data_IF_386756717991
#
_entry.id   IF_386756717991
#
_cell.length_a   1.000
_cell.length_b   1.000
_cell.length_c   1.000
_cell.angle_alpha   90.00
_cell.angle_beta   90.00
_cell.angle_gamma   90.00
#
_symmetry.space_group_name_H-M   'P 1'
#
loop_
_entity.id
_entity.type
_entity.pdbx_description
1 polymer ?
#
# COMPACT_ATOMS: atom_id res chain seq x y z
N UNK A 1 8.97 -4.67 -21.04
CA UNK A 1 7.26 -4.54 -20.14
C UNK A 1 7.80 -4.60 -18.78
N UNK A 2 8.39 -5.41 -18.15
CA UNK A 2 8.80 -5.62 -16.56
C UNK A 2 9.59 -4.41 -16.05
N UNK A 3 9.79 -3.69 -16.95
CA UNK A 3 10.59 -2.31 -16.43
C UNK A 3 9.97 -1.29 -16.47
N UNK A 4 8.51 -1.80 -17.25
CA UNK A 4 7.78 -0.18 -16.72
C UNK A 4 7.18 -0.13 -15.15
N UNK A 5 6.69 -1.50 -14.60
CA UNK A 5 6.14 -1.93 -13.35
C UNK A 5 7.01 -1.37 -12.11
N UNK A 6 8.31 -1.65 -12.68
CA UNK A 6 9.43 -1.73 -11.39
C UNK A 6 9.20 -0.20 -10.19
N UNK A 7 8.65 0.77 -11.14
CA UNK A 7 8.87 2.38 -10.98
C UNK A 7 7.72 3.13 -10.44
N UNK A 8 6.57 2.46 -10.16
CA UNK A 8 5.23 2.51 -9.63
C UNK A 8 5.53 2.36 -8.28
N UNK A 9 6.71 1.61 -7.54
CA UNK A 9 6.90 0.28 -6.34
C UNK A 9 7.99 1.33 -5.59
N UNK A 10 9.42 2.04 -6.92
CA UNK A 10 9.99 3.20 -6.01
C UNK A 10 9.95 4.00 -6.17
N UNK A 11 8.66 4.43 -6.27
CA UNK A 11 7.72 5.94 -5.06
C UNK A 11 7.27 5.53 -3.53
N UNK A 12 6.99 4.42 -3.43
CA UNK A 12 6.68 3.96 -2.62
C UNK A 12 7.79 4.17 -1.36
N UNK A 13 8.56 3.94 -2.35
CA UNK A 13 9.68 3.30 -0.69
C UNK A 13 10.80 4.59 -0.71
N UNK A 14 10.69 5.63 -1.49
CA UNK A 14 11.88 6.95 -1.33
C UNK A 14 10.93 8.08 -1.01
N UNK A 15 9.38 7.91 -0.27
CA UNK A 15 9.15 8.73 0.67
C UNK A 15 9.47 8.95 2.00
N UNK A 16 10.36 8.16 2.83
CA UNK A 16 10.71 8.15 3.85
C UNK A 16 11.66 9.17 4.12
N UNK A 17 11.09 10.90 3.75
CA UNK A 17 11.72 11.81 3.93
C UNK A 17 12.19 12.34 5.30
N UNK A 18 13.55 12.73 5.25
CA UNK A 18 14.05 13.07 6.18
C UNK A 18 13.13 13.95 7.07
N UNK A 19 12.70 13.86 7.96
CA UNK A 19 12.34 14.75 9.28
C UNK A 19 13.56 14.62 10.54
N UNK A 20 14.51 15.18 9.68
CA UNK A 20 15.83 16.03 10.22
C UNK A 20 15.19 16.77 11.21
N UNK A 21 15.25 16.84 12.58
CA UNK A 21 15.24 17.37 14.08
C UNK A 21 16.06 18.56 13.94
N UNK A 22 15.70 19.74 12.98
CA UNK A 22 16.32 21.05 12.70
C UNK A 22 15.88 21.58 14.21
N UNK A 23 16.06 21.61 15.14
CA UNK A 23 16.56 22.89 16.49
C UNK A 23 16.84 23.93 16.13
N UNK A 24 15.90 24.88 16.16
CA UNK A 24 16.04 26.45 15.93
C UNK A 24 17.33 26.82 17.16
N UNK A 25 18.05 27.45 17.08
CA UNK A 25 18.87 28.35 17.78
C UNK A 25 18.27 29.71 17.82
N UNK A 26 17.72 30.65 18.72
CA UNK A 26 17.96 31.94 18.28
C UNK A 26 19.22 32.83 17.63
N UNK A 27 19.62 33.99 17.28
CA UNK A 27 20.95 34.51 17.03
C UNK A 27 21.37 35.47 18.40
N UNK A 28 22.83 35.24 18.70
CA UNK A 28 23.33 36.28 19.25
C UNK A 28 24.71 36.85 19.08
N UNK A 29 25.01 37.98 17.95
CA UNK A 29 25.68 38.74 18.59
C UNK A 29 27.29 38.50 17.96
N UNK A 30 27.60 39.74 17.55
CA UNK A 30 29.48 39.98 17.32
C UNK A 30 30.38 39.28 16.97
N UNK A 31 30.82 39.60 15.54
CA UNK A 31 32.20 40.21 15.54
C UNK A 31 33.46 40.19 16.59
N UNK A 32 34.38 39.68 15.78
CA UNK A 32 35.70 40.63 15.05
C UNK A 32 36.60 39.79 14.18
N UNK A 33 36.97 39.72 13.09
CA UNK A 33 38.47 39.70 12.32
C UNK A 33 39.50 38.78 12.45
N UNK A 34 40.03 38.46 11.22
CA UNK A 34 41.21 38.56 11.25
C UNK A 34 42.07 37.39 10.68
N UNK A 35 42.86 37.23 9.40
CA UNK A 35 44.13 36.39 9.14
C UNK A 35 44.52 35.40 7.82
N UNK A 36 44.44 36.24 6.88
CA UNK A 36 45.02 35.88 5.88
C UNK A 36 46.23 34.96 5.47
N UNK A 37 46.24 34.22 4.47
CA UNK A 37 46.86 33.39 4.06
C UNK A 37 47.05 33.04 3.05
N UNK A 38 47.88 32.98 1.84
CA UNK A 38 47.87 32.68 0.75
C UNK A 38 48.52 31.62 0.18
N UNK A 39 48.22 30.77 -0.96
CA UNK A 39 48.97 28.95 -1.02
C UNK A 39 48.37 28.93 -2.66
N UNK A 40 49.01 29.31 -4.27
CA UNK A 40 48.68 28.76 -5.00
C UNK A 40 48.92 27.30 -5.03
N UNK A 41 48.77 26.24 -5.62
CA UNK A 41 49.16 25.41 -7.12
C UNK A 41 48.08 25.07 -7.46
N UNK A 42 48.64 24.96 -9.22
CA UNK A 42 47.92 24.66 -10.43
C UNK A 42 47.76 23.14 -10.65
N UNK A 43 47.04 22.94 -11.88
CA UNK A 43 46.95 21.57 -12.31
C UNK A 43 45.91 20.31 -12.54
N UNK A 44 45.37 19.33 -12.75
CA UNK A 44 45.62 19.98 -14.39
C UNK A 44 44.30 18.32 -15.07
N UNK A 45 44.24 18.88 -16.01
CA UNK A 45 43.27 18.30 -16.95
C UNK A 45 43.25 16.44 -16.91
N UNK A 46 42.20 15.51 -17.85
CA UNK A 46 42.04 14.39 -18.58
C UNK A 46 41.95 13.29 -17.42
N UNK A 47 41.72 12.01 -18.15
CA UNK A 47 40.77 11.62 -19.02
C UNK A 47 40.71 10.23 -19.11
N UNK A 48 39.82 9.88 -19.75
CA UNK A 48 39.99 8.69 -20.11
C UNK A 48 39.93 7.04 -19.83
N UNK A 49 39.21 6.22 -19.78
CA UNK A 49 39.18 4.58 -20.19
C UNK A 49 38.25 3.96 -20.06
N UNK A 50 36.96 3.73 -20.85
CA UNK A 50 36.86 2.26 -21.67
C UNK A 50 37.79 1.12 -21.51
N UNK A 51 36.70 -0.06 -20.87
CA UNK A 51 37.23 -1.04 -20.53
C UNK A 51 35.67 -1.75 -21.07
N UNK A 52 35.07 -2.61 -21.65
CA UNK A 52 34.17 -3.53 -21.63
C UNK A 52 35.19 -4.83 -22.02
N UNK A 53 34.33 -6.18 -21.76
CA UNK A 53 34.05 -7.48 -22.18
C UNK A 53 33.71 -8.14 -20.56
N UNK A 54 33.18 -9.36 -20.86
CA UNK A 54 32.55 -10.22 -21.54
C UNK A 54 30.72 -10.62 -21.92
N UNK A 55 30.13 -11.23 -22.40
CA UNK A 55 29.27 -11.70 -22.44
C UNK A 55 29.43 -13.53 -23.01
N UNK A 56 29.47 -14.08 -21.41
CA UNK A 56 29.49 -15.47 -21.63
C UNK A 56 27.93 -16.41 -21.80
N UNK A 57 27.66 -16.92 -22.41
CA UNK A 57 26.40 -17.72 -22.84
C UNK A 57 26.57 -18.89 -22.36
N UNK A 58 25.55 -19.32 -21.84
CA UNK A 58 25.42 -21.29 -21.42
C UNK A 58 24.43 -21.56 -20.53
N UNK A 59 22.86 -22.06 -21.02
CA UNK A 59 22.94 -23.34 -21.97
C UNK A 59 23.04 -24.47 -20.64
N UNK A 60 21.28 -24.96 -21.01
CA UNK A 60 20.94 -25.93 -20.40
C UNK A 60 21.40 -26.76 -19.20
N UNK A 61 20.24 -27.70 -18.60
CA UNK A 61 20.53 -28.49 -17.55
C UNK A 61 18.81 -28.73 -16.76
N UNK A 62 17.93 -29.56 -17.97
CA UNK A 62 16.95 -30.04 -17.31
C UNK A 62 16.94 -31.14 -16.26
N UNK A 63 16.65 -31.36 -14.94
CA UNK A 63 16.46 -32.25 -14.52
C UNK A 63 14.88 -32.84 -13.87
N UNK A 64 14.62 -33.65 -14.86
CA UNK A 64 13.37 -34.12 -14.27
C UNK A 64 13.07 -35.57 -13.04
N UNK A 65 12.66 -35.58 -11.89
CA UNK A 65 12.54 -36.37 -10.84
C UNK A 65 11.62 -36.66 -10.63
N UNK A 66 10.84 -37.79 -10.89
CA UNK A 66 10.00 -38.61 -10.76
C UNK A 66 10.21 -39.93 -9.56
N UNK A 67 8.79 -40.24 -8.86
CA UNK A 67 9.10 -40.64 -7.70
C UNK A 67 8.53 -40.40 -6.50
N UNK A 68 6.96 -40.54 -5.51
CA UNK A 68 6.61 -41.99 -5.94
C UNK A 68 7.09 -42.50 -4.41
N UNK A 69 5.82 -41.94 -3.28
CA UNK A 69 5.88 -43.34 -2.11
C UNK A 69 4.17 -42.81 -1.38
N UNK A 70 3.51 -44.26 -1.97
CA UNK A 70 1.76 -44.07 -1.07
C UNK A 70 2.85 -43.97 0.46
N UNK A 71 1.70 -44.08 1.64
CA UNK A 71 1.53 -44.28 2.81
C UNK A 71 -0.14 -43.85 3.09
N UNK A 72 -0.52 -45.32 3.24
CA UNK A 72 -1.61 -44.85 3.92
C UNK A 72 -1.43 -45.05 5.95
N UNK A 73 -2.65 -44.35 6.41
CA UNK A 73 -3.23 -44.66 7.50
C UNK A 73 -4.06 -44.30 8.21
N UNK A 74 -5.26 -45.30 8.25
CA UNK A 74 -6.70 -44.68 8.47
C UNK A 74 -6.82 -44.00 10.25
N UNK A 75 -7.45 -43.07 10.24
CA UNK A 75 -7.39 -42.09 12.33
C UNK A 75 -9.04 -41.87 12.18
N UNK A 76 -9.77 -43.20 12.26
CA UNK A 76 -11.62 -42.78 13.07
C UNK A 76 -11.65 -42.52 14.21
N UNK A 77 -12.08 -41.60 14.61
CA UNK A 77 -13.16 -41.36 15.63
C UNK A 77 -14.18 -40.82 15.67
N UNK A 78 -15.08 -41.22 15.99
CA UNK A 78 -16.37 -40.86 16.68
C UNK A 78 -16.52 -40.89 17.68
N UNK A 79 -17.25 -39.70 18.15
CA UNK A 79 -17.92 -39.46 19.48
C UNK A 79 -18.78 -38.44 18.80
N UNK A 80 -20.46 -38.13 19.52
CA UNK A 80 -21.00 -39.11 20.34
C UNK A 80 -21.51 -38.66 21.75
N UNK A 81 -22.04 -37.44 21.35
CA UNK A 81 -22.29 -36.92 22.52
C UNK A 81 -23.82 -35.74 22.47
N UNK A 82 -25.04 -36.59 23.10
CA UNK A 82 -25.92 -36.57 22.88
C UNK A 82 -26.71 -35.54 23.89
N UNK A 83 -27.93 -35.11 23.67
CA UNK A 83 -29.03 -33.96 24.93
C UNK A 83 -28.13 -32.64 25.65
N UNK A 84 -29.22 -31.88 25.06
CA UNK A 84 -30.58 -31.21 25.90
C UNK A 84 -31.18 -30.81 25.29
N UNK A 85 -32.25 -30.96 24.76
CA UNK A 85 -34.16 -30.19 24.70
C UNK A 85 -34.70 -29.26 25.59
N UNK A 86 -34.44 -28.08 25.97
CA UNK A 86 -35.02 -27.13 26.08
C UNK A 86 -36.19 -26.57 25.60
N UNK A 87 -37.31 -26.78 26.32
CA UNK A 87 -38.68 -26.27 25.49
C UNK A 87 -38.71 -24.98 25.12
N UNK A 88 -39.36 -24.64 23.92
CA UNK A 88 -40.31 -23.39 23.57
C UNK A 88 -41.02 -22.54 24.66
N UNK A 89 -40.41 -21.19 24.26
CA UNK A 89 -41.32 -19.87 24.82
C UNK A 89 -41.50 -19.13 23.65
N UNK A 90 -42.52 -18.46 23.36
CA UNK A 90 -42.84 -17.67 22.22
C UNK A 90 -42.96 -16.53 22.41
N UNK A 91 -41.81 -15.78 22.33
CA UNK A 91 -41.67 -13.84 22.27
C UNK A 91 -41.95 -13.67 20.63
N UNK A 92 -42.88 -13.63 20.49
CA UNK A 92 -43.86 -12.78 19.01
C UNK A 92 -43.09 -11.68 19.36
N UNK A 93 -42.32 -10.87 18.81
CA UNK A 93 -42.09 -9.43 19.05
C UNK A 93 -40.76 -9.27 18.06
N UNK A 94 -40.67 -9.92 16.71
CA UNK A 94 -39.50 -9.66 15.93
C UNK A 94 -39.19 -7.95 15.64
N UNK A 95 -38.35 -7.34 16.10
CA UNK A 95 -37.90 -5.75 15.68
C UNK A 95 -38.24 -5.97 13.99
N UNK A 96 -39.57 -5.44 13.26
CA UNK A 96 -39.28 -4.92 12.12
C UNK A 96 -37.88 -4.61 11.96
N UNK A 97 -36.94 -5.37 10.65
CA UNK A 97 -35.55 -5.25 10.55
C UNK A 97 -36.55 -3.76 9.12
N UNK A 98 -36.45 -2.34 10.28
CA UNK A 98 -36.45 -0.71 9.25
C UNK A 98 -35.52 -0.95 8.49
N UNK A 99 -35.71 -1.45 6.92
CA UNK A 99 -34.91 -2.16 5.76
C UNK A 99 -34.45 -0.57 5.72
N UNK A 100 -32.87 -0.08 6.31
CA UNK A 100 -32.43 1.02 5.32
C UNK A 100 -32.58 1.00 3.59
N UNK A 101 -33.26 1.39 3.08
CA UNK A 101 -34.10 1.70 2.34
C UNK A 101 -32.48 1.67 1.09
N UNK A 102 -31.83 1.04 0.62
CA UNK A 102 -30.74 0.66 0.25
C UNK A 102 -30.81 1.90 -0.80
N UNK A 103 -29.75 3.04 -0.32
CA UNK A 103 -29.50 4.55 -1.02
C UNK A 103 -28.70 4.01 -1.85
N UNK A 104 -29.40 4.48 -3.14
CA UNK A 104 -29.05 4.47 -4.86
C UNK A 104 -27.29 5.25 -4.95
N UNK A 105 -26.55 4.73 -5.05
CA UNK A 105 -25.13 4.72 -5.06
C UNK A 105 -25.00 6.01 -6.84
N UNK A 106 -24.82 7.03 -6.71
CA UNK A 106 -24.87 8.18 -7.51
C UNK A 106 -24.02 7.15 -8.68
N UNK A 107 -24.85 7.50 -10.27
CA UNK A 107 -24.20 7.26 -11.33
C UNK A 107 -22.74 7.93 -11.37
N UNK A 108 -21.91 6.98 -12.00
CA UNK A 108 -20.56 7.33 -12.04
C UNK A 108 -20.64 7.50 -13.41
N UNK A 109 -20.03 8.99 -13.32
CA UNK A 109 -19.78 9.91 -14.48
C UNK A 109 -18.18 10.14 -14.88
N UNK A 110 -17.22 10.46 -13.98
CA UNK A 110 -16.09 10.35 -13.97
C UNK A 110 -15.70 8.87 -14.08
N UNK A 111 -14.16 8.80 -14.53
CA UNK A 111 -13.07 7.57 -14.29
C UNK A 111 -12.90 6.88 -13.04
N UNK A 112 -13.04 8.02 -11.80
CA UNK A 112 -12.74 7.12 -10.65
C UNK A 112 -13.85 8.13 -9.68
N UNK A 113 -14.88 7.53 -9.28
CA UNK A 113 -16.12 7.77 -7.98
C UNK A 113 -15.31 6.89 -6.58
N UNK A 114 -15.35 7.63 -5.33
CA UNK A 114 -15.34 6.63 -3.86
C UNK A 114 -16.18 7.09 -3.39
N UNK A 115 -17.07 6.36 -2.79
CA UNK A 115 -18.23 6.17 -2.19
C UNK A 115 -17.84 5.71 -0.86
N UNK A 116 -18.31 6.23 0.45
CA UNK A 116 -18.71 5.81 1.69
C UNK A 116 -19.95 5.34 2.39
N UNK A 117 -19.05 4.63 2.41
CA UNK A 117 -20.53 3.19 3.21
C UNK A 117 -20.14 3.10 4.59
N UNK A 118 -19.30 3.71 5.32
CA UNK A 118 -19.03 3.61 6.89
C UNK A 118 -20.60 4.45 7.14
N UNK A 119 -20.94 3.86 8.40
CA UNK A 119 -21.48 4.76 9.25
C UNK A 119 -21.45 6.12 9.62
N UNK A 120 -20.05 6.82 9.41
CA UNK A 120 -19.46 7.72 9.83
C UNK A 120 -18.52 8.97 8.60
N UNK A 121 -18.56 10.02 8.86
CA UNK A 121 -18.00 10.42 7.55
C UNK A 121 -16.24 10.17 7.47
N UNK A 122 -15.91 10.45 6.04
CA UNK A 122 -14.70 9.67 6.12
C UNK A 122 -13.94 11.18 5.23
N UNK A 123 -12.21 11.20 5.67
CA UNK A 123 -11.57 12.33 4.18
C UNK A 123 -10.88 11.67 3.39
N UNK A 124 -10.85 12.09 2.37
CA UNK A 124 -10.00 11.10 1.64
C UNK A 124 -8.60 12.14 1.42
N UNK A 125 -7.93 11.75 1.79
CA UNK A 125 -6.38 12.29 1.04
C UNK A 125 -6.19 11.82 -0.22
N UNK A 126 -5.58 13.05 -1.03
CA UNK A 126 -4.76 12.32 -2.08
C UNK A 126 -4.08 13.01 -2.25
N UNK A 127 -2.97 12.09 -3.12
CA UNK A 127 -1.98 12.21 -3.90
C UNK A 127 -1.76 12.77 -5.25
N UNK A 128 -1.03 13.49 -6.10
CA UNK A 128 -0.39 13.00 -7.12
C UNK A 128 -1.63 13.60 -8.61
N UNK A 129 -2.94 14.64 -7.54
CA UNK A 129 -3.82 15.02 -8.27
C UNK A 129 -3.68 16.51 -9.58
N UNK A 130 -4.57 16.59 -10.52
CA UNK A 130 -4.50 17.67 -11.24
C UNK A 130 -4.41 19.16 -9.71
N UNK A 131 -3.98 20.36 -10.24
CA UNK A 131 -3.85 21.47 -9.67
C UNK A 131 -5.50 21.82 -9.35
N UNK A 132 -5.54 22.80 -8.37
CA UNK A 132 -7.06 22.95 -8.02
C UNK A 132 -7.82 22.33 -7.15
N UNK A 133 -7.30 20.65 -7.19
CA UNK A 133 -8.50 19.94 -6.49
C UNK A 133 -7.81 19.32 -5.12
N UNK A 134 -9.02 19.68 -4.04
CA UNK A 134 -8.44 19.63 -2.90
C UNK A 134 -7.63 18.68 -1.97
N UNK A 135 -6.71 18.84 -1.70
CA UNK A 135 -5.77 17.86 -1.41
C UNK A 135 -6.58 16.76 0.07
N UNK A 136 -7.44 17.25 0.47
CA UNK A 136 -8.64 16.24 1.02
C UNK A 136 -9.96 16.61 0.89
N UNK A 137 -10.54 15.69 0.58
CA UNK A 137 -12.33 15.80 0.38
C UNK A 137 -12.70 15.43 1.74
N UNK A 138 -13.81 15.58 2.16
CA UNK A 138 -14.81 14.77 3.07
C UNK A 138 -16.14 14.49 2.57
N UNK A 139 -16.01 13.01 2.83
CA UNK A 139 -17.16 12.33 2.52
C UNK A 139 -17.98 11.99 3.89
N UNK A 140 -19.39 12.48 3.84
CA UNK A 140 -21.00 11.70 5.13
C UNK A 140 -20.64 10.65 4.29
N UNK A 141 -21.52 10.29 5.56
CA UNK A 141 -21.83 8.64 5.68
C UNK A 141 -22.86 8.48 4.32
N UNK A 142 -22.70 7.56 3.35
CA UNK A 142 -23.03 7.11 2.10
C UNK A 142 -22.94 8.78 1.09
N UNK A 143 -22.26 9.36 1.20
CA UNK A 143 -21.66 10.27 0.21
C UNK A 143 -21.12 9.70 -0.62
N UNK A 144 -20.21 10.19 -1.60
CA UNK A 144 -19.45 10.32 -2.76
C UNK A 144 -18.74 11.37 -3.53
N UNK A 145 -17.57 11.33 -3.99
CA UNK A 145 -16.87 11.68 -4.84
C UNK A 145 -16.52 11.49 -5.97
N UNK A 146 -16.23 12.41 -6.95
CA UNK A 146 -15.63 12.02 -8.75
C UNK A 146 -14.54 13.09 -8.60
N UNK A 147 -13.94 12.15 -9.62
CA UNK A 147 -12.42 12.88 -9.77
C UNK A 147 -12.46 13.30 -11.43
N UNK A 148 -12.19 14.38 -11.97
CA UNK A 148 -12.33 13.98 -13.17
C UNK A 148 -10.28 14.18 -13.46
N UNK A 149 -10.33 13.25 -14.88
CA UNK A 149 -8.93 12.32 -14.93
C UNK A 149 -8.74 12.94 -16.18
N UNK A 150 -7.53 13.63 -16.46
CA UNK A 150 -7.82 14.30 -18.10
C UNK A 150 -7.77 13.04 -18.93
N UNK A 151 -7.52 13.11 -20.15
CA UNK A 151 -7.72 12.67 -21.79
C UNK A 151 -6.81 12.13 -21.85
N UNK A 152 -5.37 13.38 -21.12
CA UNK A 152 -4.33 12.75 -21.61
C UNK A 152 -3.81 12.08 -20.97
N UNK A 153 -4.37 11.48 -19.83
CA UNK A 153 -3.74 10.63 -18.89
C UNK A 153 -3.33 11.34 -17.06
N UNK A 154 -3.11 10.50 -16.55
CA UNK A 154 -2.88 11.42 -14.86
C UNK A 154 -1.91 10.23 -14.43
N UNK A 155 -0.36 10.26 -14.34
CA UNK A 155 0.32 9.16 -13.50
C UNK A 155 0.49 9.53 -11.94
N UNK A 156 0.61 7.90 -11.43
CA UNK A 156 1.06 8.02 -10.25
C UNK A 156 -0.07 8.78 -8.71
N UNK A 157 -1.62 8.62 -9.10
CA UNK A 157 -2.58 9.20 -8.20
C UNK A 157 -2.51 8.02 -7.15
N UNK A 158 -2.44 8.64 -5.45
CA UNK A 158 -2.77 7.83 -4.70
C UNK A 158 -3.73 8.31 -3.86
N UNK A 159 -4.89 8.00 -3.74
CA UNK A 159 -5.81 8.01 -2.49
C UNK A 159 -5.99 7.48 -1.66
N UNK A 160 -6.47 7.76 -0.46
CA UNK A 160 -6.87 6.79 1.24
C UNK A 160 -7.73 7.57 1.85
N UNK A 161 -8.63 6.52 2.81
CA UNK A 161 -9.42 7.09 3.65
C UNK A 161 -9.10 7.65 5.04
N UNK A 162 -9.62 8.73 5.40
CA UNK A 162 -8.95 9.00 7.00
C UNK A 162 -10.24 9.10 7.76
N UNK A 163 -10.13 9.15 9.51
CA UNK A 163 -11.09 8.89 10.45
C UNK A 163 -10.46 9.67 11.37
N UNK A 164 -11.68 10.44 11.81
CA UNK A 164 -11.38 11.17 13.33
C UNK A 164 -10.88 12.18 13.12
N UNK A 165 -10.87 12.90 12.34
CA UNK A 165 -10.28 14.36 11.76
C UNK A 165 -10.92 15.13 12.42
N UNK A 166 -10.29 16.73 12.17
CA UNK A 166 -10.81 17.71 12.79
C UNK A 166 -11.71 18.65 11.28
N UNK A 167 -12.45 19.69 10.91
CA UNK A 167 -13.28 20.08 10.42
C UNK A 167 -12.29 20.39 8.95
N UNK A 168 -10.96 20.64 9.05
CA UNK A 168 -10.39 20.87 7.78
C UNK A 168 -9.79 19.59 6.77
N UNK A 169 -10.14 17.88 7.85
CA UNK A 169 -9.94 17.15 7.81
C UNK A 169 -7.89 16.51 7.97
N UNK A 170 -7.81 17.31 8.74
CA UNK A 170 -6.36 17.13 9.69
C UNK A 170 -6.53 16.33 10.89
N UNK A 171 -5.26 16.06 11.32
CA UNK A 171 -5.36 15.68 13.07
C UNK A 171 -6.03 14.05 12.68
N UNK A 172 -5.70 13.37 12.06
CA UNK A 172 -6.83 12.41 12.13
C UNK A 172 -6.50 11.34 12.72
N UNK A 173 -7.38 10.49 13.64
CA UNK A 173 -6.59 9.27 14.33
C UNK A 173 -6.21 8.40 13.41
N UNK A 174 -6.62 8.13 11.94
CA UNK A 174 -6.56 6.94 11.36
C UNK A 174 -6.22 7.74 9.75
N UNK A 175 -5.06 7.17 9.13
CA UNK A 175 -5.02 7.66 7.85
C UNK A 175 -4.45 9.01 7.75
N UNK A 176 -3.85 9.90 8.90
CA UNK A 176 -3.14 11.12 8.40
C UNK A 176 -2.11 10.63 7.94
N UNK A 177 -1.19 10.44 7.30
CA UNK A 177 0.32 9.51 7.21
C UNK A 177 0.94 10.49 5.84
N UNK A 178 0.27 11.88 6.08
CA UNK A 178 0.73 12.92 5.27
C UNK A 178 0.13 14.11 5.91
N UNK A 179 1.19 15.44 6.10
CA UNK A 179 0.98 16.51 6.25
C UNK A 179 -0.12 17.17 5.57
N UNK A 180 -1.00 18.37 6.69
CA UNK A 180 -0.41 18.33 8.01
C UNK A 180 -1.19 17.69 8.73
N UNK A 181 -0.04 17.15 9.67
CA UNK A 181 -0.02 16.54 10.73
C UNK A 181 -0.05 17.10 12.69
N UNK A 182 -0.42 16.59 13.38
CA UNK A 182 -0.02 16.89 14.67
C UNK A 182 1.39 17.35 15.11
N UNK A 183 1.09 17.91 16.11
CA UNK A 183 2.70 18.00 16.42
C UNK A 183 3.62 17.27 17.04
N UNK A 184 2.74 15.81 17.27
CA UNK A 184 3.85 14.63 17.36
C UNK A 184 4.30 13.89 15.87
N UNK A 185 4.16 15.05 14.76
CA UNK A 185 4.37 14.09 13.84
C UNK A 185 3.30 13.43 12.98
N UNK A 186 3.34 12.74 11.53
CA UNK A 186 2.32 12.07 10.99
C UNK A 186 2.32 10.31 11.57
N UNK A 187 1.32 9.79 11.70
CA UNK A 187 1.59 8.57 12.16
C UNK A 187 2.27 7.79 10.61
N UNK A 188 3.01 6.74 11.08
CA UNK A 188 3.21 5.74 9.71
C UNK A 188 1.91 5.63 8.23
N UNK A 189 2.54 5.32 7.51
CA UNK A 189 1.54 5.52 6.00
C UNK A 189 0.82 3.61 6.16
N UNK A 190 0.55 3.56 6.64
CA UNK A 190 -0.82 2.05 7.44
C UNK A 190 -1.82 2.93 6.72
N UNK A 191 -2.18 2.57 5.55
CA UNK A 191 -3.50 2.73 4.61
C UNK A 191 -4.04 1.75 4.20
N UNK A 192 -5.35 1.54 3.80
CA UNK A 192 -5.80 1.31 2.59
C UNK A 192 -5.59 1.99 1.53
N UNK A 193 -4.85 1.93 0.39
CA UNK A 193 -4.76 2.71 -0.62
C UNK A 193 -5.31 2.10 -2.02
N UNK A 194 -5.57 3.03 -2.50
CA UNK A 194 -5.68 3.35 -4.30
C UNK A 194 -4.70 3.85 -4.88
N UNK A 195 -4.01 3.01 -5.62
CA UNK A 195 -2.89 3.57 -6.78
C UNK A 195 -3.79 3.62 -8.18
N UNK A 196 -2.87 4.30 -8.63
CA UNK A 196 -3.49 4.20 -10.28
C UNK A 196 -2.74 5.26 -11.25
N UNK A 197 -2.09 5.03 -12.01
CA UNK A 197 -1.65 5.47 -13.37
C UNK A 197 -2.55 5.33 -14.58
N UNK A 198 -3.41 6.63 -14.81
CA UNK A 198 -4.37 6.76 -16.24
C UNK A 198 -4.31 6.64 -17.18
N UNK A 199 -4.37 5.57 -18.29
CA UNK A 199 -3.94 5.61 -19.36
C UNK A 199 -4.58 6.89 -20.23
N UNK A 200 -4.09 7.02 -21.07
CA UNK A 200 -4.53 8.28 -22.46
C UNK A 200 -5.56 7.77 -23.43
N UNK A 201 -6.77 8.58 -23.46
CA UNK A 201 -7.94 8.35 -24.41
C UNK A 201 -7.82 9.27 -25.41
N UNK A 202 -6.73 10.27 -25.75
CA UNK A 202 -6.31 10.98 -26.86
C UNK A 202 -6.56 10.33 -27.81
N UNK A 203 -6.77 10.70 -29.37
CA UNK A 203 -6.29 9.77 -30.29
C UNK A 203 -4.77 10.32 -30.88
N UNK A 204 -4.36 11.32 -30.16
CA UNK A 204 -2.71 11.78 -30.71
C UNK A 204 -2.09 11.70 -29.83
N UNK A 205 -1.08 10.96 -29.44
CA UNK A 205 -0.22 10.56 -28.44
C UNK A 205 0.29 11.18 -28.12
N UNK A 206 0.98 11.82 -28.71
CA UNK A 206 1.70 13.27 -28.49
C UNK A 206 1.18 14.24 -27.46
N UNK A 207 -0.15 14.28 -27.52
CA UNK A 207 -0.81 15.05 -26.44
C UNK A 207 -0.89 14.07 -25.27
N UNK A 208 -0.69 13.42 -25.14
CA UNK A 208 -0.50 12.50 -23.74
C UNK A 208 0.01 13.01 -22.57
N UNK A 209 0.36 13.11 -21.28
CA UNK A 209 0.71 13.17 -20.37
C UNK A 209 2.25 12.34 -20.44
N UNK A 210 3.08 13.20 -20.20
CA UNK A 210 4.66 12.39 -19.55
C UNK A 210 4.54 11.79 -18.60
N UNK A 211 5.33 10.40 -19.23
CA UNK A 211 5.22 9.40 -17.75
C UNK A 211 6.22 9.89 -17.17
N UNK A 212 6.08 9.83 -15.99
CA UNK A 212 7.46 10.02 -15.24
C UNK A 212 8.39 9.60 -15.03
N UNK A 213 8.23 8.01 -14.57
CA UNK A 213 9.02 7.05 -14.80
C UNK A 213 10.07 6.71 -16.09
N UNK A 214 9.34 7.31 -17.04
CA UNK A 214 9.94 7.39 -18.38
C UNK A 214 10.21 8.30 -18.80
N UNK A 215 10.86 9.77 -18.84
CA UNK A 215 10.33 11.13 -19.10
C UNK A 215 10.54 11.32 -20.74
N UNK A 216 11.33 10.24 -21.54
CA UNK A 216 11.20 10.44 -23.05
C UNK A 216 9.67 9.96 -23.42
N UNK A 217 8.69 9.27 -22.62
CA UNK A 217 7.69 8.42 -22.93
C UNK A 217 6.34 9.24 -23.05
N UNK A 218 5.61 9.38 -23.74
CA UNK A 218 4.05 9.06 -23.16
C UNK A 218 3.57 7.95 -22.48
N UNK A 219 2.48 8.81 -21.92
CA UNK A 219 1.51 7.51 -20.67
C UNK A 219 0.55 6.68 -22.24
N UNK A 220 0.76 5.64 -22.01
CA UNK A 220 0.10 4.86 -22.98
C UNK A 220 -1.51 4.66 -23.03
N UNK A 221 -2.24 4.16 -23.75
CA UNK A 221 -3.67 3.67 -23.94
C UNK A 221 -4.31 3.09 -22.58
N UNK A 222 -3.30 2.88 -21.92
CA UNK A 222 -3.77 1.46 -20.60
C UNK A 222 -3.99 1.99 -19.28
N UNK A 223 -4.39 1.90 -18.68
CA UNK A 223 -5.08 2.70 -17.29
C UNK A 223 -4.20 1.43 -16.37
N UNK A 224 -3.35 1.58 -15.49
CA UNK A 224 -2.66 0.86 -14.44
C UNK A 224 -2.94 1.10 -13.00
N UNK A 225 -3.57 -0.05 -12.17
CA UNK A 225 -4.08 0.49 -11.04
C UNK A 225 -3.91 -0.44 -10.15
N UNK A 226 -3.93 -0.61 -8.56
CA UNK A 226 -4.13 -1.51 -8.01
C UNK A 226 -4.87 -0.62 -6.39
N UNK A 227 -5.08 -1.44 -5.58
CA UNK A 227 -5.37 -1.25 -4.07
C UNK A 227 -4.49 -2.00 -3.24
N UNK A 228 -3.87 -1.30 -2.53
CA UNK A 228 -2.28 -1.39 -1.58
C UNK A 228 -2.57 -1.61 -0.36
N UNK A 229 -2.19 -2.44 0.33
CA UNK A 229 -1.70 -2.61 1.94
C UNK A 229 -0.23 -3.12 2.57
N UNK A 230 0.67 -2.96 1.02
CA UNK A 230 2.12 -2.53 0.82
C UNK A 230 2.80 -2.02 2.68
N UNK A 231 1.93 -0.81 2.86
CA UNK A 231 2.23 -0.18 4.09
C UNK A 231 1.83 -0.60 5.61
N UNK A 232 0.52 -1.26 5.33
CA UNK A 232 -0.40 -1.67 6.35
C UNK A 232 -1.80 -1.89 5.45
N UNK A 233 -3.06 -2.06 6.44
CA UNK A 233 -4.42 -1.25 6.07
C UNK A 233 -5.40 -0.56 7.02
N UNK A 234 -5.85 0.51 7.06
CA UNK A 234 -7.02 0.74 8.30
C UNK A 234 -8.20 0.21 7.46
N UNK A 235 -9.08 0.67 6.41
CA UNK A 235 -10.60 0.37 5.75
C UNK A 235 -10.90 -0.85 5.13
N UNK A 236 -11.90 -1.71 5.01
CA UNK A 236 -12.39 -2.43 4.30
C UNK A 236 -12.64 -1.39 3.16
N UNK A 237 -12.88 -2.48 1.80
CA UNK A 237 -13.50 -1.66 0.23
C UNK A 237 -13.29 -2.91 -0.52
N UNK A 238 -14.25 -1.70 -1.13
CA UNK A 238 -14.09 -2.89 -3.11
C UNK A 238 -14.01 -1.84 -4.01
N UNK A 239 -13.71 -2.31 -5.32
CA UNK A 239 -13.45 -1.64 -6.54
C UNK A 239 -14.29 -2.20 -7.56
N UNK A 240 -14.94 -1.63 -8.35
CA UNK A 240 -15.47 -1.73 -9.34
C UNK A 240 -15.05 -1.02 -10.59
N UNK A 241 -14.71 -1.83 -11.59
CA UNK A 241 -14.68 -1.73 -13.11
C UNK A 241 -15.77 -1.50 -14.24
N UNK A 242 -15.70 -0.35 -14.91
CA UNK A 242 -16.92 -0.37 -15.95
C UNK A 242 -15.84 0.34 -17.13
N UNK A 243 -16.92 0.36 -18.48
CA UNK A 243 -16.18 0.97 -19.65
C UNK A 243 -14.88 0.34 -20.03
N UNK A 244 -14.47 -0.75 -19.34
CA UNK A 244 -12.94 -1.44 -19.90
C UNK A 244 -13.13 -2.39 -20.83
N UNK A 245 -12.29 -2.13 -22.13
CA UNK A 245 -12.74 -2.91 -23.18
C UNK A 245 -11.32 -4.10 -23.08
N UNK A 246 -10.51 -4.69 -22.11
CA UNK A 246 -9.54 -5.30 -22.19
C UNK A 246 -10.45 -6.41 -21.24
N UNK A 247 -9.27 -7.72 -21.62
CA UNK A 247 -10.30 -8.87 -20.58
C UNK A 247 -10.45 -8.80 -19.16
N UNK A 248 -11.07 -9.10 -18.64
CA UNK A 248 -11.40 -9.59 -17.17
C UNK A 248 -10.68 -9.91 -16.88
N UNK A 249 -9.48 -11.00 -17.32
CA UNK A 249 -8.76 -11.86 -16.39
C UNK A 249 -7.25 -11.13 -16.13
N UNK A 250 -7.46 -9.83 -16.40
CA UNK A 250 -6.34 -8.92 -16.69
C UNK A 250 -6.82 -7.16 -15.69
N UNK A 251 -7.93 -6.92 -15.83
CA UNK A 251 -9.01 -5.67 -15.07
C UNK A 251 -10.24 -6.47 -14.06
N UNK A 252 -9.85 -6.89 -13.36
CA UNK A 252 -11.04 -7.25 -12.41
C UNK A 252 -11.00 -6.30 -11.58
N UNK A 253 -12.08 -6.83 -10.98
CA UNK A 253 -12.56 -6.20 -9.75
C UNK A 253 -11.72 -6.28 -8.69
N UNK A 254 -11.82 -5.83 -7.37
CA UNK A 254 -11.46 -6.08 -5.88
C UNK A 254 -12.25 -5.93 -4.96
N UNK A 255 -12.29 -7.30 -3.66
CA UNK A 255 -13.22 -7.30 -2.95
C UNK A 255 -12.15 -7.66 -1.43
N UNK A 256 -12.24 -6.11 -0.84
CA UNK A 256 -11.49 -6.39 0.40
C UNK A 256 -12.29 -5.68 1.33
N UNK A 257 -14.00 -5.82 1.26
CA UNK A 257 -15.08 -5.75 2.03
C UNK A 257 -14.74 -6.63 4.02
N UNK A 258 -13.83 -7.98 3.77
CA UNK A 258 -13.70 -8.51 4.92
C UNK A 258 -12.43 -7.91 5.64
N UNK A 259 -11.72 -6.92 4.95
CA UNK A 259 -10.86 -6.42 5.95
C UNK A 259 -11.59 -6.01 7.35
N UNK A 260 -10.42 -6.21 8.34
CA UNK A 260 -11.18 -6.19 10.03
C UNK A 260 -9.89 -6.01 10.40
N UNK A 261 -9.91 -5.24 11.40
CA UNK A 261 -8.62 -5.08 12.56
C UNK A 261 -8.37 -6.27 13.19
N UNK A 262 -9.76 -6.85 13.44
CA UNK A 262 -9.75 -7.98 14.30
C UNK A 262 -8.51 -9.24 13.84
N UNK A 263 -8.53 -9.24 12.76
CA UNK A 263 -7.49 -10.47 12.03
C UNK A 263 -6.22 -9.49 11.88
N UNK A 264 -5.61 -8.85 12.71
CA UNK A 264 -3.84 -7.90 12.54
C UNK A 264 -3.21 -8.96 13.12
N UNK A 265 -2.17 -9.67 13.10
CA UNK A 265 -1.50 -10.22 13.28
C UNK A 265 -0.66 -9.79 15.22
N UNK A 266 -1.11 -10.56 15.80
CA UNK A 266 -0.65 -10.15 17.05
C UNK A 266 0.68 -10.79 17.90
N UNK A 267 0.97 -11.73 17.00
CA UNK A 267 1.95 -12.55 17.04
C UNK A 267 2.79 -13.09 15.68
N UNK A 268 3.20 -11.87 15.07
CA UNK A 268 4.15 -12.34 14.03
C UNK A 268 5.62 -12.51 14.26
N UNK A 269 5.77 -13.77 13.36
CA UNK A 269 7.50 -13.67 13.44
C UNK A 269 8.23 -12.56 12.40
N UNK A 270 8.68 -11.83 12.54
CA UNK A 270 9.94 -11.02 11.72
C UNK A 270 11.53 -11.24 11.93
N UNK A 271 11.62 -12.50 12.55
CA UNK A 271 12.77 -12.56 13.24
C UNK A 271 13.95 -12.99 11.87
N UNK A 272 13.36 -13.16 10.99
CA UNK A 272 14.31 -13.69 9.76
C UNK A 272 14.66 -12.51 8.55
N UNK A 273 15.78 -12.21 8.88
CA UNK A 273 16.63 -11.07 7.88
C UNK A 273 17.12 -11.25 6.57
N UNK A 274 17.79 -10.68 6.08
CA UNK A 274 19.35 -11.13 4.75
C UNK A 274 20.10 -12.76 5.21
N UNK A 275 19.97 -13.15 4.31
CA UNK A 275 20.82 -14.33 4.38
C UNK A 275 20.58 -15.21 5.49
N UNK A 276 19.22 -15.35 5.96
CA UNK A 276 18.97 -16.38 6.71
C UNK A 276 19.21 -16.32 8.31
N UNK A 277 19.59 -14.54 8.69
CA UNK A 277 19.83 -14.39 9.93
C UNK A 277 18.68 -14.07 10.43
N UNK A 278 18.94 -14.47 12.01
CA UNK A 278 17.26 -14.81 13.00
C UNK A 278 17.85 -13.65 14.03
N UNK A 279 16.83 -12.72 14.31
CA UNK A 279 16.86 -12.05 15.80
C UNK A 279 15.58 -11.76 16.33
N UNK A 280 15.55 -13.10 17.62
CA UNK A 280 14.92 -13.36 18.21
C UNK A 280 13.31 -12.35 18.93
N UNK A 281 14.09 -11.09 18.97
CA UNK A 281 13.71 -10.05 19.17
C UNK A 281 12.27 -9.67 18.32
N UNK A 282 12.41 -10.01 17.28
CA UNK A 282 11.20 -10.00 16.49
C UNK A 282 10.48 -11.09 16.17
N UNK A 283 10.50 -12.32 17.00
CA UNK A 283 9.23 -13.21 16.67
C UNK A 283 8.49 -13.24 17.05
N UNK A 284 8.05 -12.43 17.25
CA UNK A 284 6.61 -12.39 17.97
C UNK A 284 5.90 -10.88 18.00
N UNK A 285 5.97 -10.50 17.65
CA UNK A 285 5.14 -8.71 16.78
C UNK A 285 3.44 -8.77 17.14
N UNK A 286 3.30 -7.96 17.72
CA UNK A 286 1.53 -7.55 17.53
C UNK A 286 1.49 -6.12 16.57
N UNK A 287 0.70 -6.58 15.39
CA UNK A 287 1.19 -5.39 14.05
C UNK A 287 -0.32 -4.48 14.30
N UNK A 288 -0.98 -4.53 15.63
CA UNK A 288 -1.71 -3.13 16.06
C UNK A 288 -1.29 -2.10 16.20
N UNK A 289 -0.86 -0.83 14.81
CA UNK A 289 -1.36 0.38 14.93
C UNK A 289 -1.78 0.77 16.04
N UNK A 290 -1.23 1.26 17.54
CA UNK A 290 -2.25 2.64 18.50
C UNK A 290 -1.34 3.48 18.35
N UNK A 291 -2.15 4.63 18.86
CA UNK A 291 -1.26 5.83 19.25
C UNK A 291 -0.70 6.10 20.76
N UNK A 292 -0.38 7.07 21.50
CA UNK A 292 0.01 6.80 22.50
C UNK A 292 -1.04 6.75 23.57
N UNK A 293 -2.32 6.88 23.49
CA UNK A 293 -3.49 6.62 24.18
C UNK A 293 -4.15 5.10 23.96
N UNK A 294 -3.29 4.66 23.18
CA UNK A 294 -3.90 2.83 22.90
C UNK A 294 -4.95 2.68 22.22
N UNK A 295 -5.32 3.92 21.33
CA UNK A 295 -6.27 3.78 20.17
C UNK A 295 -6.16 3.09 19.46
N UNK A 296 -7.01 2.00 18.99
CA UNK A 296 -6.30 1.62 17.47
C UNK A 296 -6.32 2.67 16.26
N UNK A 297 -5.47 2.39 15.31
CA UNK A 297 -5.45 3.60 14.17
C UNK A 297 -5.26 2.57 12.92
N UNK A 298 -5.11 1.12 13.08
CA UNK A 298 -4.86 0.42 11.70
C UNK A 298 -3.96 -0.60 11.81
N UNK A 299 -3.38 -1.64 10.98
CA UNK A 299 -2.35 -2.88 10.65
C UNK A 299 -1.47 -2.49 10.26
N UNK A 300 -0.13 -2.30 11.20
CA UNK A 300 0.95 -2.88 10.72
C UNK A 300 1.14 -3.99 9.26
N UNK A 301 1.79 -3.35 8.29
CA UNK A 301 2.57 -4.89 7.16
C UNK A 301 4.06 -4.69 8.21
N UNK A 302 4.88 -5.89 7.81
CA UNK A 302 5.98 -6.47 8.29
C UNK A 302 7.09 -5.12 7.90
N UNK A 303 7.18 -4.80 6.84
CA UNK A 303 7.95 -3.30 6.74
C UNK A 303 8.15 -2.08 7.70
N UNK A 304 6.72 -1.60 7.41
CA UNK A 304 6.72 -0.61 8.56
C UNK A 304 6.53 -0.75 10.38
N UNK A 305 6.01 -1.90 10.81
CA UNK A 305 6.56 -2.47 11.97
C UNK A 305 8.35 -2.49 12.24
N UNK A 306 9.12 -2.52 11.57
CA UNK A 306 10.05 -2.86 11.51
C UNK A 306 10.66 -1.45 11.49
N UNK A 307 10.65 -0.69 10.67
CA UNK A 307 11.18 0.52 10.38
C UNK A 307 10.71 1.96 10.63
N UNK A 308 9.40 1.84 11.19
CA UNK A 308 8.77 3.12 11.69
C UNK A 308 9.42 3.42 13.02
N UNK A 309 10.31 4.94 13.22
CA UNK A 309 10.99 4.77 14.71
C UNK A 309 9.99 5.34 15.41
N UNK A 310 8.30 5.89 15.21
CA UNK A 310 7.08 6.20 16.14
C UNK A 310 6.37 5.37 16.37
N UNK A 311 5.16 5.63 17.16
CA UNK A 311 3.63 4.46 16.88
C UNK A 311 4.07 2.99 17.59
N UNK A 312 5.33 2.65 17.79
CA UNK A 312 5.22 1.24 18.57
C UNK A 312 6.14 0.56 17.03
N UNK A 313 7.05 1.05 16.38
CA UNK A 313 7.72 0.44 15.39
C UNK A 313 9.08 0.99 15.68
N UNK A 314 10.43 -0.13 15.37
CA UNK A 314 11.23 -0.15 15.52
C UNK A 314 12.63 0.81 14.91
N UNK A 315 11.96 1.54 14.36
CA UNK A 315 13.13 2.54 13.63
C UNK A 315 14.44 1.93 12.51
N UNK A 316 13.88 0.73 12.16
CA UNK A 316 15.51 -0.03 11.81
C UNK A 316 15.50 0.57 10.39
N UNK A 317 16.83 0.69 9.60
CA UNK A 317 17.05 0.96 8.34
C UNK A 317 15.77 -0.10 7.17
N UNK A 318 15.38 0.02 6.57
CA UNK A 318 15.23 -0.32 5.72
C UNK A 318 15.88 -1.43 4.59
N UNK A 319 17.23 -0.61 4.29
CA UNK A 319 18.34 -1.43 4.01
C UNK A 319 18.83 -2.44 5.00
N UNK A 320 18.69 -2.29 5.91
CA UNK A 320 19.64 -3.23 7.33
C UNK A 320 19.23 -4.75 7.17
N UNK A 321 19.89 -5.37 7.48
CA UNK A 321 19.65 -6.96 7.28
C UNK A 321 18.43 -7.54 8.14
N UNK A 322 17.77 -7.11 9.37
CA UNK A 322 16.86 -7.08 9.71
C UNK A 322 15.25 -6.46 9.05
N UNK A 323 15.14 -5.99 8.57
CA UNK A 323 14.03 -5.14 7.81
C UNK A 323 14.09 -5.25 5.95
N UNK A 324 15.46 -5.48 5.52
CA UNK A 324 15.50 -5.56 4.06
C UNK A 324 14.55 -6.53 3.77
N UNK A 325 14.64 -7.59 3.94
CA UNK A 325 13.48 -8.83 2.89
C UNK A 325 11.94 -9.11 3.17
N UNK A 326 11.49 -7.57 4.26
CA UNK A 326 10.19 -7.43 4.50
C UNK A 326 10.15 -6.10 3.80
N UNK A 327 11.08 -5.20 3.81
CA UNK A 327 10.78 -3.65 2.69
C UNK A 327 10.99 -4.05 1.51
N UNK A 328 12.11 -5.09 1.12
CA UNK A 328 12.51 -5.18 -0.27
C UNK A 328 12.58 -3.88 -0.76
N UNK A 329 13.46 -3.60 -0.38
CA UNK A 329 14.61 -2.04 -0.95
C UNK A 329 15.41 -2.77 -2.62
N UNK A 330 15.24 -2.48 -3.41
CA UNK A 330 15.89 -2.39 -4.47
C UNK A 330 16.89 -1.24 -5.06
N UNK A 331 18.09 -1.36 -4.81
CA UNK A 331 19.09 -2.56 -4.46
C UNK A 331 19.26 -2.39 -3.08
N UNK A 332 19.46 -3.52 -2.03
CA UNK A 332 19.83 -4.63 -2.25
C UNK A 332 19.31 -5.78 -2.68
N UNK A 333 17.89 -5.52 -2.26
CA UNK A 333 16.90 -6.84 -2.50
C UNK A 333 16.03 -6.94 -3.95
N UNK A 334 16.90 -7.65 -4.84
CA UNK A 334 16.45 -8.01 -6.08
C UNK A 334 14.66 -8.97 -6.03
N UNK A 335 13.38 -8.15 -6.85
CA UNK A 335 12.60 -8.48 -7.00
C UNK A 335 11.81 -9.90 -6.41
N UNK A 336 13.06 -10.75 -7.08
CA UNK A 336 12.78 -12.12 -7.36
C UNK A 336 13.75 -13.03 -5.95
N UNK A 337 14.50 -11.98 -4.98
CA UNK A 337 14.31 -12.51 -3.75
C UNK A 337 13.79 -12.07 -2.58
N UNK A 338 13.26 -10.94 -3.00
CA UNK A 338 12.29 -10.76 -2.25
C UNK A 338 10.71 -11.50 -1.65
N UNK A 339 10.11 -11.84 -3.65
CA UNK A 339 9.43 -13.10 -3.52
C UNK A 339 9.62 -14.11 -3.09
N UNK A 340 10.56 -14.47 -3.43
CA UNK A 340 11.43 -15.90 -2.76
C UNK A 340 11.46 -15.44 -1.14
N UNK A 341 11.35 -14.48 -0.84
CA UNK A 341 11.88 -13.94 1.13
C UNK A 341 10.81 -14.53 1.81
N UNK A 342 11.18 -13.97 3.31
CA UNK A 342 10.27 -14.43 4.82
C UNK A 342 8.94 -13.68 4.42
N UNK A 343 8.81 -12.42 3.51
CA UNK A 343 8.01 -11.36 3.54
C UNK A 343 6.67 -11.55 3.14
N UNK A 344 6.78 -13.00 1.70
CA UNK A 344 5.51 -13.63 1.31
C UNK A 344 4.77 -14.79 2.30
N UNK A 345 5.67 -15.51 3.22
CA UNK A 345 5.37 -16.64 3.95
C UNK A 345 4.75 -15.92 5.30
N UNK A 346 4.65 -14.19 5.93
CA UNK A 346 4.41 -13.63 6.99
C UNK A 346 2.52 -13.99 7.16
N UNK A 347 2.17 -13.92 8.69
CA UNK A 347 1.10 -14.29 8.88
C UNK A 347 0.19 -13.01 8.21
N UNK A 348 0.85 -11.72 8.28
CA UNK A 348 0.05 -10.44 7.42
C UNK A 348 -0.39 -10.81 6.13
N UNK A 349 0.56 -11.33 5.31
CA UNK A 349 0.49 -11.43 3.98
C UNK A 349 -0.84 -12.91 3.83
N UNK A 350 -0.84 -13.75 4.32
CA UNK A 350 -1.54 -14.54 4.19
C UNK A 350 -3.21 -14.13 4.64
N UNK A 351 -3.14 -13.37 5.71
CA UNK A 351 -4.37 -13.23 6.54
C UNK A 351 -5.41 -11.79 5.60
N UNK A 352 -4.16 -10.50 4.77
CA UNK A 352 -4.74 -9.71 3.85
C UNK A 352 -5.32 -10.70 2.54
N UNK A 353 -4.30 -11.61 1.88
CA UNK A 353 -4.66 -12.70 1.15
C UNK A 353 -6.00 -13.12 1.14
N UNK A 354 -6.32 -13.35 2.42
CA UNK A 354 -7.42 -14.20 2.86
C UNK A 354 -8.96 -13.22 2.35
N UNK A 355 -8.05 -12.42 3.25
CA UNK A 355 -9.69 -11.09 3.39
C UNK A 355 -9.96 -10.27 2.51
N UNK A 356 -9.09 -10.12 1.25
CA UNK A 356 -9.19 -9.71 -0.03
C UNK A 356 -9.38 -10.68 -1.20
N UNK A 357 -9.11 -12.03 -1.28
CA UNK A 357 -9.10 -13.18 -1.86
C UNK A 357 -8.05 -13.21 -2.92
N UNK A 358 -6.59 -12.78 -2.11
CA UNK A 358 -5.69 -12.67 -2.87
C UNK A 358 -5.33 -11.35 -4.59
N UNK A 359 -6.40 -10.39 -3.82
CA UNK A 359 -6.21 -9.22 -5.08
C UNK A 359 -6.40 -8.10 -5.26
N UNK A 360 -4.95 -7.61 -4.04
CA UNK A 360 -4.30 -6.63 -3.12
C UNK A 360 -2.79 -7.29 -3.29
N UNK A 361 -1.68 -5.61 -3.49
CA UNK A 361 -0.54 -5.75 -3.23
C UNK A 361 -0.29 -5.68 -1.12
N UNK A 362 0.10 -7.08 -0.83
CA UNK A 362 0.40 -6.57 0.48
C UNK A 362 2.02 -6.98 1.22
N UNK A 363 2.49 -6.87 -0.25
CA UNK A 363 4.18 -6.01 -0.14
C UNK A 363 4.65 -5.36 -1.74
N UNK A 364 6.13 -5.05 -1.66
CA UNK A 364 6.69 -4.32 -2.58
C UNK A 364 6.87 -5.24 -3.74
N UNK A 365 6.35 -6.06 -4.06
CA UNK A 365 6.35 -7.01 -5.59
C UNK A 365 5.41 -8.28 -5.68
N UNK A 366 4.51 -8.14 -4.79
CA UNK A 366 3.26 -8.64 -5.08
C UNK A 366 2.43 -8.69 -6.31
N UNK A 367 3.19 -8.23 -7.04
CA UNK A 367 2.74 -7.62 -9.03
C UNK A 367 2.10 -8.99 -9.63
N UNK A 368 2.36 -10.42 -9.07
CA UNK A 368 0.83 -10.98 -9.56
C UNK A 368 -0.56 -11.17 -9.36
N UNK A 369 -0.51 -10.62 -8.38
CA UNK A 369 -1.80 -10.35 -7.26
C UNK A 369 -2.81 -9.18 -7.39
N UNK A 370 -1.76 -8.26 -7.44
CA UNK A 370 -2.55 -6.91 -6.82
C UNK A 370 -2.84 -5.80 -8.27
N UNK A 371 -2.22 -5.93 -9.29
CA UNK A 371 -2.00 -5.06 -10.42
C UNK A 371 -3.24 -5.23 -11.46
N UNK A 372 -3.97 -4.43 -11.86
CA UNK A 372 -4.68 -4.01 -12.83
C UNK A 372 -4.56 -3.39 -13.96
N UNK A 373 -4.43 -3.84 -15.63
CA UNK A 373 -4.09 -3.58 -16.47
C UNK A 373 -5.88 -3.63 -16.94
N UNK A 374 -6.04 -2.47 -17.39
CA UNK A 374 -7.40 -1.64 -17.83
C UNK A 374 -7.09 -0.71 -19.07
N UNK A 375 -8.12 -0.62 -19.83
CA UNK A 375 -8.24 0.49 -20.98
C UNK A 375 -7.99 1.49 -20.74
N UNK A 376 -7.46 2.81 -21.16
CA UNK A 376 -7.66 3.93 -20.47
C UNK A 376 -9.27 4.48 -20.72
N UNK A 377 -10.00 4.46 -21.37
CA UNK A 377 -11.53 4.74 -21.05
C UNK A 377 -12.08 4.18 -19.56
N UNK A 378 -11.33 3.08 -18.95
CA UNK A 378 -12.13 2.67 -17.93
C UNK A 378 -12.37 3.60 -16.88
N UNK A 379 -13.53 3.26 -15.98
CA UNK A 379 -14.01 3.80 -14.87
C UNK A 379 -13.92 3.28 -13.39
N UNK A 380 -13.11 3.65 -12.71
CA UNK A 380 -13.05 2.99 -11.06
C UNK A 380 -13.80 3.62 -10.52
N UNK A 381 -14.57 2.48 -9.40
CA UNK A 381 -15.65 3.04 -8.46
C UNK A 381 -15.04 2.11 -6.87
N UNK A 382 -14.34 2.59 -6.30
CA UNK A 382 -14.08 2.58 -4.86
C UNK A 382 -14.75 2.86 -3.73
N UNK A 383 -15.51 1.62 -3.03
CA UNK A 383 -16.42 1.80 -2.37
C UNK A 383 -15.76 1.25 -0.61
N UNK A 384 -15.79 2.64 -0.30
CA UNK A 384 -14.85 2.19 1.18
C UNK A 384 -16.01 1.74 2.75
N UNK A 385 -15.76 0.99 3.14
CA UNK A 385 -17.23 -0.02 4.01
C UNK A 385 -17.81 -1.13 3.10
N UNK A 386 -18.79 -1.61 3.99
CA UNK A 386 -19.86 -1.14 5.19
C UNK A 386 -19.36 -1.56 6.43
N UNK A 387 -18.29 -2.19 6.16
CA UNK A 387 -17.34 -3.12 7.89
C UNK A 387 -16.51 -2.13 8.38
N UNK A 388 -16.64 -0.43 8.56
CA UNK A 388 -15.67 0.30 8.77
C UNK A 388 -15.51 0.09 10.31
N UNK A 389 -13.81 -0.02 10.77
CA UNK A 389 -13.39 0.37 12.13
C UNK A 389 -14.03 1.60 13.45
#
# INVERSE_FOLDING_TARGET
>A
MKHILLVMLSAAMVAVAACGLGGSASPGGASVDGGSGAGDTAGGAAGGTTGGEVIGSGGGGGVIITGGSEVDDSGDNSGGGSEEVVADDPVDGSPVDEGVSGEEIPTQTERLQIVNKCSYSIWIQQQNMPSGVPSVIKLDAGGSAQWIIPAAGLAATRLWPKKGCDADGNNCLMGQSSPPCPPTGCPPPVDSKFEATWGCTLADVNQCAVNPSAPSQKLSGDTYWNTSAVDGYTFPFTATVTDNTLPASICSPVDCSALTMDQCPTNEDLSVGMSGSVNALYSSLDLHLRNNLGELMGCYSPCPALTYPTYGGFGLSNTGTEAAMYCCPTPPVSPSECSAGPVETTQYVARVRSMCGGTVYTYAYDDGDGLRQCSGATKVRLIIGPNCP
#
